data_IF_638716096510
#
_entry.id   IF_638716096510
#
_cell.length_a   1.000
_cell.length_b   1.000
_cell.length_c   1.000
_cell.angle_alpha   90.00
_cell.angle_beta   90.00
_cell.angle_gamma   90.00
#
_symmetry.space_group_name_H-M   'P 1'
#
loop_
_entity.id
_entity.type
_entity.pdbx_description
1 polymer ?
#
# COMPACT_ATOMS: atom_id res chain seq x y z
N UNK A 1 -3.10 -30.80 -17.82
CA UNK A 1 -2.85 -29.30 -18.09
C UNK A 1 -3.48 -28.51 -17.18
N UNK A 2 -2.75 -27.48 -16.58
CA UNK A 2 -3.28 -26.74 -15.50
C UNK A 2 -4.24 -25.16 -16.04
N UNK A 3 -5.78 -25.55 -15.21
CA UNK A 3 -6.82 -24.61 -15.74
C UNK A 3 -6.35 -23.41 -14.88
N UNK A 4 -5.17 -22.80 -14.38
CA UNK A 4 -4.99 -21.79 -13.59
C UNK A 4 -3.48 -21.61 -14.11
N UNK A 5 -3.27 -20.21 -13.84
CA UNK A 5 -1.65 -19.67 -14.25
C UNK A 5 -0.73 -20.56 -13.20
N UNK A 6 0.28 -20.72 -13.92
CA UNK A 6 1.94 -21.04 -13.17
C UNK A 6 2.98 -20.46 -13.20
N UNK A 7 4.05 -20.61 -12.74
CA UNK A 7 5.36 -19.65 -12.59
C UNK A 7 5.69 -19.08 -13.77
N UNK A 8 5.11 -20.62 -15.20
CA UNK A 8 5.53 -19.86 -16.43
C UNK A 8 4.45 -19.66 -17.49
N UNK A 9 3.66 -19.15 -16.92
CA UNK A 9 2.51 -18.32 -17.52
C UNK A 9 3.06 -17.11 -17.72
N UNK A 10 3.02 -16.40 -18.95
CA UNK A 10 3.07 -15.13 -19.31
C UNK A 10 2.11 -14.17 -18.69
N UNK A 11 2.81 -13.28 -17.87
CA UNK A 11 1.51 -11.71 -17.34
C UNK A 11 2.15 -10.61 -17.86
N UNK A 12 0.96 -10.15 -18.00
CA UNK A 12 0.62 -8.42 -18.37
C UNK A 12 0.71 -7.83 -17.33
N UNK A 13 1.37 -6.66 -17.15
CA UNK A 13 0.96 -5.72 -16.22
C UNK A 13 0.08 -4.95 -16.51
N UNK A 14 -0.89 -4.26 -15.97
CA UNK A 14 -1.81 -3.17 -16.05
C UNK A 14 -2.28 -2.26 -14.65
N UNK A 15 -0.89 -1.05 -14.61
CA UNK A 15 -1.29 -0.96 -13.31
C UNK A 15 -0.96 -1.54 -12.33
N UNK A 16 -2.21 -1.71 -10.98
CA UNK A 16 -1.56 -2.48 -10.03
C UNK A 16 -1.97 -4.07 -10.26
N UNK A 17 -2.35 -4.59 -11.46
CA UNK A 17 -2.77 -5.75 -11.98
C UNK A 17 -2.03 -6.24 -12.51
N UNK A 18 -1.91 -7.68 -12.35
CA UNK A 18 -1.18 -8.31 -12.95
C UNK A 18 -2.40 -9.11 -13.77
N UNK A 19 -1.60 -9.60 -15.50
CA UNK A 19 -3.45 -10.29 -16.04
C UNK A 19 -2.87 -11.47 -17.09
N UNK A 20 -3.32 -12.84 -16.90
CA UNK A 20 -2.79 -13.34 -17.88
C UNK A 20 -3.73 -14.42 -18.42
N UNK A 21 -3.47 -14.87 -19.51
CA UNK A 21 -4.31 -15.91 -20.14
C UNK A 21 -4.37 -16.97 -20.37
N UNK A 22 -4.94 -18.37 -20.14
CA UNK A 22 -4.89 -19.57 -19.45
C UNK A 22 -5.19 -20.27 -20.46
N UNK A 23 -5.34 -20.93 -21.73
CA UNK A 23 -6.68 -22.30 -22.30
C UNK A 23 -7.87 -20.92 -22.71
N UNK A 24 -7.77 -19.89 -22.99
CA UNK A 24 -8.90 -18.92 -23.54
C UNK A 24 -9.87 -18.15 -22.05
N UNK A 25 -9.55 -18.43 -21.01
CA UNK A 25 -10.07 -18.22 -19.59
C UNK A 25 -8.60 -17.16 -19.34
N UNK A 26 -9.58 -15.58 -19.05
CA UNK A 26 -9.06 -14.37 -18.41
C UNK A 26 -8.80 -14.86 -16.42
N UNK A 27 -7.70 -14.62 -16.48
CA UNK A 27 -6.93 -14.14 -15.04
C UNK A 27 -6.28 -12.61 -14.73
N UNK A 28 -6.64 -12.24 -13.70
CA UNK A 28 -6.00 -11.56 -12.83
C UNK A 28 -5.47 -11.57 -11.62
N UNK A 29 -4.53 -10.90 -10.87
CA UNK A 29 -3.91 -10.62 -9.53
C UNK A 29 -3.70 -9.35 -9.05
N UNK A 30 -3.58 -8.82 -8.27
CA UNK A 30 -2.92 -7.93 -7.54
C UNK A 30 -1.51 -8.41 -8.03
N UNK A 31 -0.32 -7.16 -8.48
CA UNK A 31 0.96 -7.05 -7.94
C UNK A 31 0.77 -7.12 -6.44
N UNK A 32 1.89 -8.20 -6.53
CA UNK A 32 2.59 -8.74 -5.29
C UNK A 32 1.40 -9.39 -4.52
N UNK A 33 0.56 -9.88 -5.21
CA UNK A 33 -0.26 -10.94 -4.36
C UNK A 33 -0.16 -12.38 -5.07
N UNK A 34 -0.56 -13.57 -4.30
CA UNK A 34 -0.59 -14.91 -5.26
C UNK A 34 -1.38 -15.71 -5.81
N UNK A 35 -2.74 -15.38 -5.30
CA UNK A 35 -4.12 -15.57 -5.92
C UNK A 35 -5.07 -14.92 -6.91
N UNK A 36 -4.97 -15.88 -8.40
CA UNK A 36 -5.46 -15.25 -9.19
C UNK A 36 -6.85 -15.68 -9.37
N UNK A 37 -7.55 -14.45 -10.01
CA UNK A 37 -8.78 -14.35 -9.48
C UNK A 37 -9.12 -14.10 -11.37
N UNK A 38 -10.56 -15.81 -11.47
CA UNK A 38 -10.58 -15.52 -13.66
C UNK A 38 -12.06 -14.50 -13.55
N UNK A 39 -11.66 -14.04 -14.71
CA UNK A 39 -12.54 -12.82 -15.61
C UNK A 39 -12.78 -13.22 -16.75
N UNK A 40 -14.11 -13.00 -17.26
CA UNK A 40 -14.76 -13.09 -18.49
C UNK A 40 -14.32 -12.03 -19.19
N UNK A 41 -13.44 -12.27 -19.89
CA UNK A 41 -13.08 -11.54 -21.56
C UNK A 41 -14.16 -10.91 -22.01
N UNK A 42 -15.20 -11.79 -22.24
CA UNK A 42 -16.38 -10.72 -23.36
C UNK A 42 -17.29 -9.95 -22.15
N UNK A 43 -17.01 -9.85 -20.82
CA UNK A 43 -18.10 -9.11 -20.34
C UNK A 43 -16.95 -7.71 -20.14
N UNK A 44 -16.22 -6.86 -21.01
CA UNK A 44 -15.82 -5.55 -21.29
C UNK A 44 -16.54 -4.59 -20.26
N UNK A 45 -17.47 -4.81 -19.62
CA UNK A 45 -17.55 -4.52 -18.16
C UNK A 45 -16.83 -4.63 -17.37
N UNK A 46 -15.70 -3.67 -17.33
CA UNK A 46 -15.02 -3.19 -15.63
C UNK A 46 -16.70 -3.02 -14.76
N UNK A 47 -16.40 -3.76 -13.63
CA UNK A 47 -17.48 -4.03 -12.47
C UNK A 47 -18.38 -2.69 -12.48
N UNK A 48 -19.94 -2.53 -12.64
CA UNK A 48 -20.86 -1.79 -12.85
C UNK A 48 -20.15 -0.33 -12.13
N UNK A 49 -19.99 1.09 -12.94
CA UNK A 49 -19.44 2.01 -12.07
C UNK A 49 -20.16 2.37 -10.77
N UNK A 50 -20.71 0.98 -9.89
CA UNK A 50 -20.34 1.35 -8.46
C UNK A 50 -19.20 1.93 -8.56
N UNK A 51 -19.36 3.34 -7.47
CA UNK A 51 -17.67 3.89 -7.54
C UNK A 51 -16.57 3.17 -6.85
N UNK A 52 -15.50 3.53 -7.86
CA UNK A 52 -14.35 2.56 -7.45
C UNK A 52 -14.12 2.70 -5.97
N UNK A 53 -14.00 0.86 -5.31
CA UNK A 53 -13.79 1.21 -3.97
C UNK A 53 -12.62 1.64 -4.12
N UNK A 54 -12.62 2.58 -2.58
CA UNK A 54 -11.57 3.39 -2.43
C UNK A 54 -10.67 2.64 -1.24
N UNK A 55 -9.30 2.58 -1.79
CA UNK A 55 -8.50 1.61 -0.58
C UNK A 55 -7.23 2.22 -0.03
N UNK A 56 -7.37 1.79 1.53
CA UNK A 56 -6.09 2.25 2.24
C UNK A 56 -5.15 1.04 1.76
N UNK A 57 -3.59 1.95 1.57
CA UNK A 57 -2.75 0.69 1.50
C UNK A 57 -1.43 0.93 2.21
N UNK A 58 -0.57 0.43 2.36
CA UNK A 58 0.79 0.46 2.87
C UNK A 58 1.70 0.63 1.73
N UNK A 59 2.65 1.53 1.38
CA UNK A 59 3.46 1.71 -0.17
C UNK A 59 4.56 1.21 0.69
N UNK A 60 5.56 0.64 0.09
CA UNK A 60 6.84 0.45 -0.13
C UNK A 60 7.97 0.84 -1.07
N UNK A 61 8.54 1.96 -0.90
CA UNK A 61 9.62 2.68 -1.75
C UNK A 61 11.07 2.10 -1.47
N UNK A 62 11.60 2.10 -2.93
CA UNK A 62 13.32 2.24 -2.29
C UNK A 62 13.75 3.64 -1.78
N UNK A 63 14.91 3.06 -1.08
CA UNK A 63 16.14 4.38 -0.32
C UNK A 63 17.13 4.39 -1.00
N UNK A 64 18.38 4.75 -1.04
CA UNK A 64 19.57 4.67 -1.10
C UNK A 64 20.13 3.14 -0.70
N UNK A 65 21.02 2.42 -1.32
CA UNK A 65 21.50 1.35 -1.10
C UNK A 65 21.81 1.02 0.46
N UNK A 66 21.52 0.02 0.46
CA UNK A 66 21.26 -0.26 2.47
C UNK A 66 21.00 0.14 3.24
N UNK A 67 19.96 1.39 2.95
CA UNK A 67 18.69 1.87 3.89
C UNK A 67 17.39 1.43 3.60
N UNK A 68 16.71 1.42 5.07
CA UNK A 68 15.49 1.04 4.87
C UNK A 68 14.77 1.50 3.94
N UNK A 69 13.05 0.54 3.51
CA UNK A 69 12.62 0.87 2.48
C UNK A 69 11.60 1.73 3.58
N UNK A 70 10.90 3.21 2.80
CA UNK A 70 10.26 4.12 2.46
C UNK A 70 9.10 3.79 2.84
N UNK A 71 8.23 3.76 4.04
CA UNK A 71 6.86 3.49 4.37
C UNK A 71 6.04 4.32 3.82
N UNK A 72 4.56 4.54 2.82
CA UNK A 72 3.50 5.49 3.18
C UNK A 72 2.50 4.88 3.18
N UNK A 73 1.24 5.38 3.60
CA UNK A 73 0.09 5.09 3.81
C UNK A 73 -0.60 5.75 2.49
N UNK A 74 -1.53 5.29 1.78
CA UNK A 74 -1.85 5.83 0.20
C UNK A 74 -3.48 5.37 0.58
N UNK A 75 -4.23 6.32 0.24
CA UNK A 75 -5.49 6.30 0.33
C UNK A 75 -6.06 7.23 -1.51
N UNK A 76 -6.72 5.51 -1.98
CA UNK A 76 -7.38 5.97 -3.64
C UNK A 76 -7.62 5.25 -4.17
N UNK A 77 -7.96 5.59 -5.18
CA UNK A 77 -8.87 4.38 -6.24
C UNK A 77 -7.94 3.55 -6.94
N UNK A 78 -8.46 2.27 -7.32
CA UNK A 78 -6.87 1.25 -8.09
C UNK A 78 -6.53 2.07 -9.36
N UNK A 79 -5.74 2.39 -9.48
CA UNK A 79 -4.85 3.39 -10.45
C UNK A 79 -5.94 4.68 -10.83
N UNK A 80 -5.53 5.23 -9.79
CA UNK A 80 -6.15 6.56 -9.80
C UNK A 80 -5.32 7.70 -9.07
N UNK A 81 -4.42 8.55 -8.83
CA UNK A 81 -4.08 9.15 -7.96
C UNK A 81 -4.86 9.82 -6.49
N UNK A 82 -4.03 9.46 -5.66
CA UNK A 82 -4.73 9.54 -3.85
C UNK A 82 -4.08 10.16 -3.58
N UNK A 83 -4.40 10.09 -1.84
CA UNK A 83 -3.86 10.75 -0.90
C UNK A 83 -2.73 10.13 -0.44
N UNK A 84 -1.66 10.91 -0.19
CA UNK A 84 -0.50 10.23 0.72
C UNK A 84 -0.23 10.42 1.98
N UNK A 85 -0.10 9.96 2.76
CA UNK A 85 0.72 10.09 4.27
C UNK A 85 1.21 9.49 4.92
N UNK A 86 3.03 10.41 4.80
CA UNK A 86 4.03 10.07 4.49
C UNK A 86 5.09 11.01 5.72
N UNK A 87 6.43 10.35 6.60
CA UNK A 87 7.11 11.15 7.33
C UNK A 87 8.53 10.73 6.58
N UNK A 88 8.72 12.15 6.16
CA UNK A 88 10.52 11.92 5.77
C UNK A 88 11.59 12.59 6.24
N UNK A 89 12.66 12.77 5.79
CA UNK A 89 13.65 13.16 6.81
C UNK A 89 14.59 12.08 7.21
N UNK A 90 15.53 12.45 8.06
CA UNK A 90 16.66 11.76 8.80
C UNK A 90 15.69 11.04 9.85
N UNK A 91 15.85 9.80 10.46
CA UNK A 91 15.49 9.78 11.36
C UNK A 91 15.58 10.50 12.77
N UNK A 92 17.06 11.54 13.06
CA UNK A 92 16.97 12.31 13.64
C UNK A 92 15.66 13.25 13.91
N UNK A 93 15.00 13.68 13.28
CA UNK A 93 14.11 14.36 12.43
C UNK A 93 13.55 14.77 11.77
N UNK A 94 12.37 13.53 11.65
CA UNK A 94 11.41 13.23 10.51
C UNK A 94 10.20 14.08 10.43
N UNK A 95 9.59 14.14 9.33
CA UNK A 95 8.84 15.68 9.08
C UNK A 95 7.72 15.09 8.27
N UNK A 96 6.67 15.49 9.40
CA UNK A 96 5.47 15.04 8.25
C UNK A 96 5.23 15.26 6.84
N UNK A 97 4.79 14.82 5.92
CA UNK A 97 4.47 15.55 4.60
C UNK A 97 3.60 14.94 3.75
N UNK A 98 2.53 14.99 3.80
CA UNK A 98 1.60 14.53 3.31
C UNK A 98 1.65 15.13 2.02
N UNK A 99 1.16 14.39 0.69
CA UNK A 99 0.99 14.54 -0.91
C UNK A 99 -0.53 14.46 -1.29
N UNK A 100 -1.15 15.28 -1.91
CA UNK A 100 -2.48 14.93 -2.73
C UNK A 100 -2.09 15.01 -4.11
N UNK A 101 -3.17 14.27 -4.73
CA UNK A 101 -2.64 13.71 -6.06
C UNK A 101 -2.11 12.61 -6.41
N UNK A 102 -0.93 11.81 -5.34
CA UNK A 102 0.13 11.12 -5.39
C UNK A 102 -0.23 10.07 -6.70
N UNK A 103 0.66 10.08 -7.32
CA UNK A 103 0.78 8.49 -8.13
C UNK A 103 1.45 7.67 -8.03
N UNK A 104 1.33 7.34 -6.57
CA UNK A 104 2.39 6.45 -6.25
C UNK A 104 3.12 5.44 -7.42
N UNK A 105 2.14 4.84 -7.95
CA UNK A 105 2.19 3.23 -9.18
C UNK A 105 3.68 3.70 -10.10
N UNK A 106 3.59 4.96 -10.31
CA UNK A 106 4.39 5.48 -11.76
C UNK A 106 5.45 6.29 -11.12
N UNK A 107 6.10 6.50 -9.58
CA UNK A 107 7.12 6.58 -8.83
C UNK A 107 8.33 5.60 -9.30
N UNK A 108 9.60 5.85 -9.73
CA UNK A 108 10.76 4.84 -9.94
C UNK A 108 11.28 4.12 -8.91
N UNK A 109 11.26 4.76 -7.88
CA UNK A 109 11.19 4.04 -6.36
C UNK A 109 10.02 3.26 -5.85
N UNK A 110 9.29 2.87 -6.47
CA UNK A 110 8.30 2.28 -6.21
C UNK A 110 8.62 0.58 -6.20
N UNK A 111 8.46 0.23 -5.00
CA UNK A 111 8.36 -1.84 -4.88
C UNK A 111 7.49 -2.64 -4.73
N UNK A 112 6.45 -2.08 -3.73
CA UNK A 112 5.05 -2.39 -3.33
C UNK A 112 4.06 -1.80 -2.84
N UNK A 113 2.85 -2.33 -2.61
CA UNK A 113 1.66 -2.07 -2.54
C UNK A 113 0.66 -3.21 -1.77
N UNK A 114 0.49 -2.93 -0.32
CA UNK A 114 -0.10 -3.93 0.40
C UNK A 114 -1.63 -2.88 0.65
N UNK A 115 -2.46 -3.61 -0.04
CA UNK A 115 -3.93 -3.00 0.82
C UNK A 115 -4.40 -3.48 2.26
N UNK A 116 -4.40 -3.09 2.63
CA UNK A 116 -4.86 -2.94 4.50
C UNK A 116 -6.40 -3.26 4.39
N UNK A 117 -7.01 -2.41 3.64
CA UNK A 117 -8.38 -2.05 3.79
C UNK A 117 -9.29 -1.52 2.54
N UNK A 118 -10.58 -1.87 2.40
CA UNK A 118 -11.77 -1.45 1.32
C UNK A 118 -11.97 -0.39 3.08
N UNK A 119 -11.94 1.05 2.52
CA UNK A 119 -12.24 2.16 2.92
C UNK A 119 -13.72 3.19 2.37
N UNK A 120 -14.62 3.41 3.30
CA UNK A 120 -15.41 4.37 2.93
C UNK A 120 -14.95 6.21 3.12
N UNK A 121 -15.30 6.67 1.86
CA UNK A 121 -14.99 8.43 2.73
C UNK A 121 -15.08 8.66 3.91
N UNK A 122 -15.58 8.45 4.50
CA UNK A 122 -15.76 8.91 6.07
C UNK A 122 -14.70 8.22 6.65
N UNK A 123 -14.14 7.24 6.36
CA UNK A 123 -12.66 6.02 7.14
C UNK A 123 -11.26 6.60 6.44
N UNK A 124 -11.81 7.42 5.12
CA UNK A 124 -10.79 7.84 4.47
C UNK A 124 -10.40 9.07 5.49
N UNK A 125 -11.59 10.13 5.53
CA UNK A 125 -11.10 11.24 6.95
C UNK A 125 -10.87 10.54 7.86
N UNK A 126 -11.43 9.95 8.41
CA UNK A 126 -9.94 9.15 10.13
C UNK A 126 -9.22 9.09 9.69
N UNK A 127 -8.63 7.88 8.61
CA UNK A 127 -7.35 7.96 8.27
C UNK A 127 -6.37 9.03 8.27
N UNK A 128 -6.83 10.50 7.46
CA UNK A 128 -6.47 11.56 7.37
C UNK A 128 -6.16 12.04 9.03
N UNK A 129 -7.26 12.06 9.55
CA UNK A 129 -7.12 12.58 11.04
C UNK A 129 -6.28 11.99 11.82
N UNK A 130 -5.99 10.71 11.83
CA UNK A 130 -4.96 9.87 12.28
C UNK A 130 -3.54 10.29 11.81
N UNK A 131 -3.50 10.31 10.21
CA UNK A 131 -1.95 10.61 10.02
C UNK A 131 -1.41 11.52 10.44
N UNK A 132 -2.30 13.20 10.44
CA UNK A 132 -2.38 14.05 10.52
C UNK A 132 -1.89 14.32 12.21
N UNK A 133 -2.55 13.76 13.14
CA UNK A 133 -2.16 13.39 14.58
C UNK A 133 -0.78 12.88 15.04
N UNK A 134 -0.30 12.17 14.39
CA UNK A 134 0.46 11.44 14.77
C UNK A 134 2.07 12.00 14.51
N UNK A 135 2.59 12.15 15.83
CA UNK A 135 4.00 12.67 15.84
C UNK A 135 4.70 12.01 14.88
N UNK A 136 5.77 12.77 14.00
CA UNK A 136 7.07 11.84 12.94
C UNK A 136 7.84 11.95 14.31
N UNK A 137 8.80 10.85 13.79
CA UNK A 137 9.72 10.22 14.80
C UNK A 137 10.77 11.46 15.18
N UNK A 138 11.63 11.21 15.97
CA UNK A 138 12.47 12.60 16.74
C UNK A 138 13.45 11.50 17.37
N UNK A 139 14.74 12.11 17.48
CA UNK A 139 15.50 11.93 18.59
C UNK A 139 16.83 12.73 18.52
N UNK A 140 16.93 12.95 19.58
CA UNK A 140 18.08 13.93 20.31
C UNK A 140 19.28 13.71 19.33
N UNK A 141 19.81 12.72 18.67
CA UNK A 141 21.19 12.37 18.36
C UNK A 141 20.79 10.77 17.19
N UNK A 142 21.37 10.59 16.83
CA UNK A 142 21.66 8.94 16.08
C UNK A 142 21.84 7.68 16.95
N UNK A 143 22.02 7.62 18.08
CA UNK A 143 22.59 6.59 19.01
C UNK A 143 21.48 6.92 19.83
N UNK A 144 20.38 7.43 19.81
CA UNK A 144 19.22 7.55 20.59
C UNK A 144 17.81 7.59 19.58
N UNK A 145 18.32 7.25 18.31
CA UNK A 145 17.37 6.98 17.28
C UNK A 145 16.76 5.05 17.38
N UNK A 146 15.16 5.18 17.78
CA UNK A 146 14.80 3.91 17.95
C UNK A 146 13.35 3.62 17.12
N UNK A 147 13.37 4.84 16.02
CA UNK A 147 12.13 4.64 15.08
C UNK A 147 12.61 5.55 13.86
N UNK A 148 11.84 5.30 12.63
CA UNK A 148 11.79 5.84 11.87
C UNK A 148 10.63 5.93 10.77
N UNK A 149 10.33 5.88 9.44
CA UNK A 149 8.95 6.25 8.83
C UNK A 149 8.31 4.56 9.15
N UNK A 150 8.83 3.96 9.32
CA UNK A 150 7.88 2.39 9.20
C UNK A 150 7.31 2.34 10.32
N UNK A 151 8.04 2.84 11.25
CA UNK A 151 7.73 2.97 12.87
C UNK A 151 6.73 3.82 13.12
N UNK A 152 6.78 5.05 12.80
CA UNK A 152 5.31 5.97 12.26
C UNK A 152 4.26 4.98 11.57
N UNK A 153 4.61 4.78 10.44
CA UNK A 153 3.12 3.78 9.62
C UNK A 153 2.55 2.80 10.31
N UNK A 154 3.28 1.92 11.43
CA UNK A 154 3.01 0.99 12.45
C UNK A 154 2.12 1.60 13.51
N UNK A 155 2.23 2.63 13.70
CA UNK A 155 1.37 3.42 14.98
C UNK A 155 0.00 3.79 14.23
N UNK A 156 0.49 4.73 13.10
CA UNK A 156 -0.60 5.24 12.52
C UNK A 156 -1.53 3.85 12.07
N UNK A 157 -1.35 2.61 11.33
CA UNK A 157 -1.92 1.55 11.24
C UNK A 157 -2.56 0.88 12.75
N UNK A 158 -1.96 1.31 13.94
CA UNK A 158 -2.38 0.44 14.98
C UNK A 158 -4.02 1.11 15.52
N UNK A 159 -3.28 2.47 15.67
CA UNK A 159 -4.61 3.45 15.77
C UNK A 159 -6.03 3.44 14.31
N UNK A 160 -5.97 2.68 12.95
CA UNK A 160 -6.83 2.46 12.77
C UNK A 160 -7.55 1.17 13.04
N UNK A 161 -6.73 -0.39 13.36
CA UNK A 161 -6.92 -1.38 14.12
C UNK A 161 -8.38 -0.88 15.52
N UNK A 162 -7.37 0.13 16.33
CA UNK A 162 -8.41 0.38 16.90
C UNK A 162 -9.84 0.90 17.22
N UNK A 163 -9.45 1.61 15.65
CA UNK A 163 -10.64 2.10 14.84
C UNK A 163 -11.75 1.17 14.32
N UNK A 164 -11.22 0.32 13.98
CA UNK A 164 -12.39 -1.07 13.25
C UNK A 164 -11.92 -0.91 11.99
N UNK A 165 -11.16 -0.27 11.27
CA UNK A 165 -10.93 0.03 10.01
C UNK A 165 -9.92 -1.03 9.45
N UNK A 166 -8.82 -0.92 10.49
CA UNK A 166 -7.83 -1.68 9.67
C UNK A 166 -8.00 -3.20 10.40
N UNK A 167 -7.86 -4.45 9.62
CA UNK A 167 -8.11 -5.55 10.71
C UNK A 167 -6.80 -6.12 11.12
N UNK A 168 -6.82 -6.67 12.32
CA UNK A 168 -5.65 -6.55 13.14
C UNK A 168 -4.58 -7.45 12.34
N UNK A 169 -5.11 -8.19 11.60
CA UNK A 169 -3.76 -9.18 10.85
C UNK A 169 -3.00 -8.41 9.99
N UNK A 170 -3.75 -7.12 9.15
CA UNK A 170 -2.63 -6.74 8.47
C UNK A 170 -1.84 -5.51 9.56
N UNK A 171 -1.90 -5.04 10.63
CA UNK A 171 -0.77 -5.07 11.62
C UNK A 171 -0.01 -5.48 12.25
N UNK A 172 -0.07 -6.72 12.54
CA UNK A 172 0.60 -7.89 12.36
C UNK A 172 2.00 -8.35 11.43
N UNK A 173 0.77 -8.44 9.89
CA UNK A 173 1.68 -8.14 8.65
C UNK A 173 2.59 -7.46 8.90
N UNK A 174 2.06 -5.68 9.23
CA UNK A 174 3.02 -5.05 8.70
C UNK A 174 3.95 -4.66 9.70
N UNK A 175 4.17 -5.08 11.27
CA UNK A 175 4.82 -5.41 11.90
C UNK A 175 6.02 -6.39 11.51
N UNK A 176 5.63 -7.46 11.00
CA UNK A 176 6.54 -8.22 10.44
C UNK A 176 7.46 -8.29 9.56
N UNK A 177 7.17 -6.71 8.69
CA UNK A 177 8.22 -6.58 7.62
C UNK A 177 8.90 -5.48 7.64
N UNK A 178 8.72 -4.82 9.44
CA UNK A 178 9.83 -3.39 9.60
C UNK A 178 11.11 -4.24 9.70
N UNK A 179 12.02 -3.14 9.21
CA UNK A 179 13.20 -3.46 8.91
C UNK A 179 13.85 -2.53 9.98
N UNK A 180 15.42 -3.19 10.74
CA UNK A 180 16.00 -3.16 11.80
C UNK A 180 16.25 -1.05 11.65
N UNK A 181 16.26 -0.27 12.71
CA UNK A 181 16.63 1.16 12.71
C UNK A 181 18.00 1.28 13.26
#
# INVERSE_FOLDING_TARGET
MSYYPTSTTSVQTVGLREVCEVNGRGFWRRKGTQQWIEYDPGNLSLPPAEAQPLYLSLVQEAQGEGEPLHWALHVGCENQPGSEYQVTGDAECMVYQPANDADITNSESFLNLYQLAVVTEEQAMVVKQIADSEPPPRAPNRQSVTENCQGWTVRVIAKLVERGIVPSGKLQMARSMMQPV
#
